data_IF_808224061328
#
_entry.id   IF_808224061328
#
_cell.length_a   1.000
_cell.length_b   1.000
_cell.length_c   1.000
_cell.angle_alpha   90.00
_cell.angle_beta   90.00
_cell.angle_gamma   90.00
#
_symmetry.space_group_name_H-M   'P 1'
#
loop_
_entity.id
_entity.type
_entity.pdbx_description
1 polymer ?
#
# COMPACT_ATOMS: atom_id res chain seq x y z
N UNK A 1 -2.49 -2.23 6.98
CA UNK A 1 -3.47 -3.62 7.05
C UNK A 1 -2.46 -4.34 6.42
N UNK A 2 -2.37 -5.45 7.19
CA UNK A 2 -1.84 -6.78 6.54
C UNK A 2 -2.62 -8.25 6.62
N UNK A 3 -2.38 -8.36 4.61
CA UNK A 3 -3.16 -9.21 4.73
C UNK A 3 -2.21 -10.67 4.42
N UNK A 4 -2.89 -11.68 5.40
CA UNK A 4 -2.15 -13.16 5.43
C UNK A 4 -2.60 -14.96 4.85
N UNK A 5 -2.10 -15.37 4.26
CA UNK A 5 -2.54 -16.89 4.18
C UNK A 5 -2.01 -17.76 4.57
N UNK A 6 -2.86 -18.85 5.57
CA UNK A 6 -2.66 -19.99 5.95
C UNK A 6 -2.03 -21.16 5.11
N UNK A 7 -0.74 -21.34 5.50
CA UNK A 7 -0.05 -22.18 4.91
C UNK A 7 -1.14 -23.91 5.29
N UNK A 8 -0.90 -23.91 6.11
CA UNK A 8 -1.47 -25.64 6.62
C UNK A 8 -2.64 -25.81 6.09
N UNK A 9 -3.64 -24.81 5.37
CA UNK A 9 -5.02 -24.67 4.89
C UNK A 9 -4.82 -25.08 3.38
N UNK A 10 -3.68 -24.85 3.16
CA UNK A 10 -3.34 -25.07 1.62
C UNK A 10 -3.10 -23.93 0.27
N UNK A 11 -2.81 -23.70 -0.32
CA UNK A 11 -2.70 -22.85 -1.34
C UNK A 11 -4.28 -21.93 -1.92
N UNK A 12 -4.56 -20.85 -1.45
CA UNK A 12 -5.90 -20.67 -1.98
C UNK A 12 -7.17 -20.15 -1.06
N UNK A 13 -6.51 -20.41 0.76
CA UNK A 13 -7.16 -19.31 1.30
C UNK A 13 -6.56 -18.37 2.05
N UNK A 14 -6.92 -17.19 1.37
CA UNK A 14 -6.64 -15.50 1.73
C UNK A 14 -7.43 -15.70 3.18
N UNK A 15 -6.84 -15.74 3.98
CA UNK A 15 -7.52 -15.77 5.49
C UNK A 15 -7.11 -14.28 5.74
N UNK A 16 -8.49 -12.95 5.56
CA UNK A 16 -9.00 -11.78 6.23
C UNK A 16 -7.90 -11.48 6.28
N UNK A 17 -7.30 -10.11 5.80
CA UNK A 17 -6.80 -8.95 6.49
C UNK A 17 -7.26 -8.44 7.92
N UNK A 18 -5.81 -9.01 8.59
CA UNK A 18 -5.85 -8.45 9.87
C UNK A 18 -5.89 -6.98 9.87
N UNK A 19 -6.77 -6.38 10.17
CA UNK A 19 -6.70 -4.64 10.46
C UNK A 19 -6.00 -4.57 12.09
N UNK A 20 -4.97 -4.06 12.06
CA UNK A 20 -4.32 -4.02 13.02
C UNK A 20 -5.09 -2.91 14.02
N UNK A 21 -6.13 -3.62 15.07
CA UNK A 21 -6.75 -3.27 15.62
C UNK A 21 -6.22 -2.75 17.45
N UNK A 22 -6.38 -2.19 17.65
CA UNK A 22 -5.47 -1.57 18.98
C UNK A 22 -5.49 -2.60 20.14
N UNK A 23 -6.30 -3.30 20.27
CA UNK A 23 -6.75 -4.53 21.09
C UNK A 23 -6.05 -6.03 20.88
N UNK A 24 -5.59 -5.96 19.59
CA UNK A 24 -4.83 -7.67 19.86
C UNK A 24 -3.51 -7.09 18.95
N UNK A 25 -3.28 -6.35 19.13
CA UNK A 25 -1.54 -6.19 18.84
C UNK A 25 -0.28 -5.85 19.71
N UNK A 26 0.61 -6.76 20.50
CA UNK A 26 1.24 -6.32 20.63
C UNK A 26 2.44 -4.86 19.92
N UNK A 27 1.75 -3.80 20.04
CA UNK A 27 2.67 -2.66 19.51
C UNK A 27 3.57 -2.16 20.72
N UNK A 28 5.09 -1.73 19.72
CA UNK A 28 5.98 -1.08 20.60
C UNK A 28 6.61 -0.55 19.91
N UNK A 29 7.19 0.75 20.36
CA UNK A 29 8.02 1.57 19.59
C UNK A 29 9.26 1.88 19.90
N UNK A 30 10.43 2.37 18.78
CA UNK A 30 11.50 3.34 19.50
C UNK A 30 11.63 4.30 18.47
N UNK A 31 12.52 5.17 19.98
CA UNK A 31 12.60 6.31 19.18
C UNK A 31 13.77 6.50 18.54
N UNK A 32 14.26 6.91 17.20
CA UNK A 32 15.71 6.98 17.14
C UNK A 32 15.93 8.54 16.62
N UNK A 33 17.31 8.52 16.06
CA UNK A 33 17.82 10.28 16.16
C UNK A 33 16.89 11.14 15.25
N UNK A 34 16.85 10.53 13.70
CA UNK A 34 15.46 11.11 13.00
C UNK A 34 14.28 10.11 12.36
N UNK A 35 13.51 9.61 13.59
CA UNK A 35 12.14 8.90 13.77
C UNK A 35 11.47 7.95 14.65
N UNK A 36 11.22 7.14 13.83
CA UNK A 36 10.54 6.30 14.80
C UNK A 36 10.64 4.93 14.25
N UNK A 37 10.50 3.56 15.26
CA UNK A 37 10.47 2.14 14.47
C UNK A 37 9.14 1.78 14.97
N UNK A 38 8.71 1.10 14.88
CA UNK A 38 6.63 0.78 15.08
C UNK A 38 7.04 -1.00 14.84
N UNK A 39 7.37 -1.38 15.74
CA UNK A 39 7.45 -2.92 16.06
C UNK A 39 5.95 -2.98 16.11
N UNK A 40 5.37 -4.19 15.02
CA UNK A 40 4.31 -4.77 15.16
C UNK A 40 4.80 -6.82 15.35
N UNK A 41 3.49 -7.16 16.62
CA UNK A 41 3.28 -8.63 16.46
C UNK A 41 1.70 -9.09 16.56
N UNK A 42 1.68 -9.83 15.22
CA UNK A 42 0.27 -10.26 15.01
C UNK A 42 0.25 -11.38 15.59
N UNK A 43 0.12 -11.63 16.90
CA UNK A 43 0.41 -13.09 17.30
C UNK A 43 -1.00 -13.97 17.41
N UNK A 44 -2.20 -13.53 16.95
CA UNK A 44 -3.28 -13.98 16.65
C UNK A 44 -2.49 -15.00 15.09
N UNK A 45 -1.74 -14.68 14.38
CA UNK A 45 -1.16 -15.50 12.86
C UNK A 45 0.05 -15.40 12.84
N UNK A 46 0.43 -15.20 13.95
CA UNK A 46 2.23 -16.02 14.52
C UNK A 46 3.40 -14.46 12.95
N UNK A 47 2.58 -13.67 13.09
CA UNK A 47 3.87 -12.70 12.29
C UNK A 47 3.83 -11.28 12.85
N UNK A 48 5.23 -11.19 12.86
CA UNK A 48 5.92 -9.58 13.17
C UNK A 48 6.38 -9.07 12.34
N UNK A 49 6.33 -7.99 12.73
CA UNK A 49 6.98 -6.88 11.34
C UNK A 49 7.19 -5.41 12.15
N UNK A 50 8.81 -4.63 11.38
CA UNK A 50 8.48 -3.31 11.54
C UNK A 50 8.19 -2.56 10.86
N UNK A 51 7.86 -1.44 11.08
CA UNK A 51 7.43 -0.17 10.06
C UNK A 51 8.68 0.73 10.60
N UNK A 52 9.47 1.25 9.89
CA UNK A 52 10.13 2.54 10.42
C UNK A 52 9.85 4.10 9.49
N UNK A 53 9.98 4.81 10.26
CA UNK A 53 8.82 6.04 9.46
C UNK A 53 9.91 7.20 10.29
N UNK A 54 11.33 7.50 9.01
CA UNK A 54 12.33 8.18 9.29
C UNK A 54 12.15 10.08 8.30
N UNK A 55 12.68 10.90 8.97
CA UNK A 55 12.63 12.02 8.80
C UNK A 55 14.43 12.29 7.65
N UNK A 56 14.03 12.59 6.54
CA UNK A 56 15.12 12.97 5.92
C UNK A 56 15.02 14.51 5.46
N UNK A 57 15.70 15.02 4.72
CA UNK A 57 16.08 16.77 4.70
C UNK A 57 14.99 16.77 4.41
N UNK A 58 13.60 16.96 3.27
CA UNK A 58 12.61 17.48 3.32
C UNK A 58 11.70 16.48 2.78
N UNK A 59 11.83 15.40 3.05
CA UNK A 59 11.24 13.86 2.99
C UNK A 59 10.56 13.34 4.41
N UNK A 60 10.40 12.59 4.33
CA UNK A 60 9.34 11.23 4.72
C UNK A 60 9.81 10.24 4.23
N UNK A 61 10.51 9.33 5.04
CA UNK A 61 10.70 7.70 4.23
C UNK A 61 9.81 6.95 5.32
N UNK A 62 8.91 5.87 4.50
CA UNK A 62 8.55 4.78 5.44
C UNK A 62 8.27 3.69 5.22
N UNK A 63 9.34 2.85 4.72
CA UNK A 63 9.42 1.38 4.71
C UNK A 63 8.97 -0.13 6.04
N UNK A 64 9.12 -1.02 5.44
CA UNK A 64 9.20 -2.32 6.06
C UNK A 64 10.29 -2.78 5.73
N UNK A 65 11.47 -2.97 6.04
CA UNK A 65 12.47 -3.56 6.25
C UNK A 65 12.78 -5.18 6.21
N UNK A 66 12.18 -5.66 4.89
CA UNK A 66 12.11 -7.22 4.43
C UNK A 66 12.88 -8.29 5.62
N UNK A 67 13.88 -7.70 5.83
CA UNK A 67 14.59 -8.31 7.02
C UNK A 67 14.51 -8.37 8.43
N UNK A 68 13.25 -7.36 8.70
CA UNK A 68 12.67 -7.28 10.23
C UNK A 68 11.35 -8.37 9.99
N UNK A 69 10.66 -8.74 8.75
CA UNK A 69 9.67 -9.52 8.89
C UNK A 69 9.88 -11.01 9.13
N UNK A 70 9.43 -11.24 10.49
CA UNK A 70 9.04 -12.51 10.83
C UNK A 70 7.87 -13.58 11.27
N UNK A 71 7.89 -14.30 10.15
CA UNK A 71 6.69 -15.43 10.05
C UNK A 71 7.15 -16.92 11.52
N UNK A 72 6.36 -16.61 12.21
CA UNK A 72 6.66 -17.70 13.01
C UNK A 72 5.86 -18.55 13.16
N UNK A 73 4.59 -18.82 12.63
CA UNK A 73 3.37 -19.99 12.76
C UNK A 73 3.06 -20.00 11.29
N UNK A 74 2.04 -20.55 10.60
CA UNK A 74 1.82 -21.40 9.94
C UNK A 74 0.84 -20.35 8.80
N UNK A 75 1.16 -19.33 8.61
CA UNK A 75 0.74 -17.88 7.81
C UNK A 75 2.31 -17.21 7.41
N UNK A 76 1.72 -16.66 5.69
CA UNK A 76 2.73 -16.05 5.13
C UNK A 76 2.15 -14.95 4.83
N UNK A 77 2.54 -13.45 4.81
CA UNK A 77 2.19 -12.35 4.78
C UNK A 77 1.99 -12.76 2.78
N UNK A 78 0.79 -12.19 2.41
CA UNK A 78 0.45 -11.83 1.48
C UNK A 78 0.50 -10.20 0.54
N UNK A 79 0.53 -9.54 1.44
CA UNK A 79 0.07 -8.38 1.27
C UNK A 79 0.45 -7.27 2.46
N UNK A 80 0.97 -6.56 2.75
CA UNK A 80 1.01 -4.94 3.15
C UNK A 80 0.33 -3.99 2.48
N UNK A 81 -0.78 -3.33 2.91
CA UNK A 81 -1.58 -2.08 2.50
C UNK A 81 -0.50 -0.58 3.78
N UNK A 82 0.38 -0.20 2.95
CA UNK A 82 0.70 0.90 3.76
C UNK A 82 0.37 1.82 3.45
N UNK A 83 -0.30 2.83 4.17
CA UNK A 83 -0.82 3.99 4.85
C UNK A 83 -1.84 4.45 3.88
N UNK A 84 -3.09 3.55 3.80
CA UNK A 84 -4.20 3.15 3.27
C UNK A 84 -4.98 4.26 2.58
N UNK A 85 -4.60 5.80 3.69
CA UNK A 85 -5.29 6.74 3.96
C UNK A 85 -4.68 8.07 3.25
N UNK A 86 -3.63 7.66 3.00
CA UNK A 86 -2.50 8.93 2.61
C UNK A 86 -3.32 9.66 1.12
N UNK A 87 -3.42 10.91 1.25
CA UNK A 87 -3.92 11.35 -0.23
C UNK A 87 -5.37 11.27 -0.14
N UNK A 88 -6.26 10.56 1.55
CA UNK A 88 -7.53 11.47 1.15
C UNK A 88 -8.03 12.56 1.49
N UNK A 89 -9.42 12.83 0.99
CA UNK A 89 -9.44 14.02 0.72
C UNK A 89 -10.95 14.18 0.82
N UNK A 90 -11.70 15.53 0.83
CA UNK A 90 -13.21 15.26 1.02
C UNK A 90 -13.97 15.65 -0.33
N UNK A 91 -15.15 15.53 -0.55
CA UNK A 91 -15.65 15.65 -2.00
C UNK A 91 -15.69 17.22 -1.75
N UNK A 92 -15.77 17.90 -1.23
CA UNK A 92 -15.47 19.79 -1.40
C UNK A 92 -14.49 20.00 -0.83
N UNK A 93 -13.27 19.56 -1.28
CA UNK A 93 -12.16 20.34 -0.67
C UNK A 93 -11.35 20.99 -2.14
N UNK A 94 -11.06 21.85 -2.40
CA UNK A 94 -10.71 22.65 -3.30
C UNK A 94 -8.91 21.90 -3.68
N UNK A 95 -9.26 21.06 -4.41
CA UNK A 95 -7.44 20.03 -4.76
C UNK A 95 -7.86 18.92 -5.87
N UNK A 96 -6.60 18.14 -6.13
CA UNK A 96 -6.60 17.07 -6.51
C UNK A 96 -6.33 15.76 -6.14
N UNK A 97 -6.10 14.91 -6.14
CA UNK A 97 -5.47 13.61 -6.39
C UNK A 97 -4.77 13.30 -7.86
N UNK A 98 -3.55 13.27 -7.95
CA UNK A 98 -2.72 12.77 -8.89
C UNK A 98 -1.83 11.01 -8.51
N UNK A 99 -2.39 10.13 -9.30
CA UNK A 99 -1.82 8.83 -9.59
C UNK A 99 -1.77 8.21 -10.73
N UNK A 100 -0.92 7.11 -11.10
CA UNK A 100 -0.35 6.60 -12.04
C UNK A 100 -1.58 6.17 -12.66
N UNK A 101 -2.13 6.52 -14.02
CA UNK A 101 -2.60 5.72 -14.77
C UNK A 101 -1.96 6.45 -16.17
N UNK A 102 -0.78 4.98 -16.38
CA UNK A 102 -0.45 5.34 -17.32
C UNK A 102 0.46 6.48 -17.63
N UNK A 103 1.20 7.42 -17.76
CA UNK A 103 1.68 8.46 -17.57
C UNK A 103 1.12 9.25 -16.42
N UNK A 104 0.16 9.18 -16.10
CA UNK A 104 -0.68 9.97 -14.76
C UNK A 104 -1.81 10.68 -15.03
N UNK A 105 -2.44 10.62 -14.32
CA UNK A 105 -3.78 11.30 -14.16
C UNK A 105 -4.21 11.97 -13.19
N UNK A 106 -5.24 12.96 -13.42
CA UNK A 106 -5.80 14.24 -12.09
C UNK A 106 -7.12 13.75 -11.68
N UNK A 107 -7.37 13.71 -10.60
CA UNK A 107 -9.27 13.77 -10.31
C UNK A 107 -8.83 14.62 -9.26
N UNK A 108 -10.10 15.53 -9.54
CA UNK A 108 -10.73 16.61 -8.63
C UNK A 108 -11.34 16.28 -8.00
N UNK A 109 -11.43 16.61 -6.34
CA UNK A 109 -12.57 16.02 -5.67
C UNK A 109 -13.70 16.53 -5.75
N UNK A 110 -14.17 17.93 -6.46
CA UNK A 110 -15.71 18.44 -6.86
C UNK A 110 -16.03 17.31 -8.12
N UNK A 111 -15.37 16.42 -8.99
CA UNK A 111 -15.59 15.64 -9.80
C UNK A 111 -16.04 14.10 -9.70
N UNK A 112 -15.15 13.90 -7.75
CA UNK A 112 -15.39 12.39 -7.75
C UNK A 112 -16.82 12.33 -7.33
N UNK A 113 -17.94 13.39 -7.16
CA UNK A 113 -19.14 12.96 -7.26
C UNK A 113 -19.49 12.03 -8.18
N UNK A 114 -19.05 12.08 -9.61
CA UNK A 114 -19.27 12.02 -10.70
C UNK A 114 -18.63 10.16 -10.70
N UNK A 115 -17.79 10.24 -10.02
CA UNK A 115 -17.03 8.59 -9.79
C UNK A 115 -17.24 7.86 -8.74
N UNK A 116 -18.42 7.89 -8.18
CA UNK A 116 -18.51 6.97 -6.48
C UNK A 116 -18.50 4.97 -6.90
N UNK A 117 -17.56 4.93 -7.86
CA UNK A 117 -17.62 3.45 -8.06
C UNK A 117 -16.07 3.18 -8.87
N UNK A 118 -15.11 4.61 -8.42
CA UNK A 118 -13.83 4.19 -8.87
C UNK A 118 -13.29 3.23 -7.73
N UNK A 119 -13.04 2.15 -7.97
CA UNK A 119 -11.79 1.58 -7.29
C UNK A 119 -11.27 0.75 -8.54
N UNK A 120 -9.52 1.24 -8.57
CA UNK A 120 -8.86 1.21 -9.10
C UNK A 120 -7.63 0.67 -8.78
N UNK A 121 -6.64 -0.44 -9.62
CA UNK A 121 -5.41 -0.79 -8.98
C UNK A 121 -4.71 -0.55 -9.74
N UNK A 122 -3.22 0.04 -9.79
CA UNK A 122 -2.44 0.29 -10.42
C UNK A 122 -0.98 -0.60 -10.27
N UNK A 123 -0.58 -1.21 -10.80
CA UNK A 123 0.28 -2.38 -10.35
C UNK A 123 1.52 -1.57 -11.42
N UNK A 124 2.67 -1.34 -10.42
CA UNK A 124 3.49 -0.48 -11.08
C UNK A 124 4.58 -1.06 -11.87
N UNK A 125 5.10 -1.04 -12.78
CA UNK A 125 5.41 -1.64 -14.09
C UNK A 125 4.91 -2.60 -14.65
N UNK A 126 3.73 -2.67 -14.79
CA UNK A 126 2.63 -4.01 -14.52
C UNK A 126 3.38 -5.40 -13.93
N UNK A 127 2.69 -6.17 -14.19
CA UNK A 127 2.53 -7.29 -13.96
C UNK A 127 3.54 -8.68 -14.41
N UNK A 128 4.55 -8.62 -14.21
CA UNK A 128 5.78 -9.34 -14.82
C UNK A 128 5.67 -10.80 -14.58
N UNK A 129 4.71 -11.16 -13.63
CA UNK A 129 4.67 -12.54 -13.12
C UNK A 129 3.43 -13.22 -13.80
N UNK A 130 3.09 -12.66 -15.12
CA UNK A 130 1.64 -13.47 -15.53
C UNK A 130 1.91 -14.89 -15.88
N UNK A 131 1.83 -16.09 -14.98
CA UNK A 131 1.44 -17.33 -15.72
C UNK A 131 1.26 -17.32 -17.47
N UNK A 132 1.82 -17.82 -18.15
CA UNK A 132 1.17 -17.95 -19.49
C UNK A 132 -0.51 -18.35 -19.64
N UNK A 133 -0.65 -19.18 -18.55
CA UNK A 133 -2.26 -19.76 -18.35
C UNK A 133 -2.92 -18.32 -17.99
N UNK A 134 -2.70 -17.42 -17.46
CA UNK A 134 -3.11 -16.07 -16.93
C UNK A 134 -3.27 -15.25 -18.04
N UNK A 135 -2.87 -15.40 -18.95
CA UNK A 135 -2.33 -14.48 -20.27
C UNK A 135 -3.63 -14.08 -20.85
N UNK A 136 -4.33 -15.65 -20.63
CA UNK A 136 -5.14 -16.40 -22.07
C UNK A 136 -6.90 -15.59 -21.06
N UNK A 137 -6.56 -15.41 -19.18
CA UNK A 137 -8.24 -14.52 -18.53
C UNK A 137 -8.36 -13.56 -18.39
N UNK A 138 -7.62 -12.68 -18.66
CA UNK A 138 -7.23 -11.11 -18.30
C UNK A 138 -6.87 -10.65 -19.55
N UNK A 139 -7.68 -10.68 -20.96
CA UNK A 139 -6.97 -9.71 -22.08
C UNK A 139 -7.97 -8.45 -22.05
N UNK A 140 -7.61 -7.75 -20.68
CA UNK A 140 -7.88 -6.20 -20.44
C UNK A 140 -6.23 -5.64 -20.01
N UNK A 141 -6.08 -5.34 -21.20
CA UNK A 141 -4.49 -4.73 -21.52
C UNK A 141 -4.62 -3.38 -20.19
N UNK A 142 -3.97 -3.85 -19.08
CA UNK A 142 -4.18 -3.36 -17.64
C UNK A 142 -3.22 -2.05 -18.00
N UNK A 143 -3.18 -0.75 -18.30
CA UNK A 143 -2.10 0.36 -18.05
C UNK A 143 -0.85 0.03 -17.43
N UNK A 144 0.07 -0.16 -17.91
CA UNK A 144 1.48 0.04 -17.34
C UNK A 144 1.73 1.52 -16.57
N UNK A 145 2.26 1.49 -15.43
CA UNK A 145 2.21 2.60 -14.96
C UNK A 145 3.89 2.49 -15.06
N UNK A 146 3.93 3.58 -15.56
CA UNK A 146 5.25 4.13 -15.97
C UNK A 146 6.02 4.75 -14.44
N UNK A 147 5.48 5.23 -13.69
CA UNK A 147 6.12 6.31 -12.91
C UNK A 147 5.46 6.09 -11.17
N UNK A 148 6.28 5.10 -10.87
CA UNK A 148 5.73 4.94 -9.00
C UNK A 148 5.84 6.09 -8.52
N UNK A 149 4.58 6.38 -8.67
CA UNK A 149 4.65 8.48 -7.93
C UNK A 149 3.16 8.11 -7.39
N UNK A 150 2.32 9.41 -6.49
CA UNK A 150 1.21 9.20 -6.76
C UNK A 150 1.14 10.76 -5.62
N UNK A 151 0.36 11.32 -5.41
CA UNK A 151 0.04 12.50 -4.58
C UNK A 151 -1.03 13.25 -4.46
N UNK A 152 -1.44 14.63 -3.74
CA UNK A 152 -2.20 15.38 -3.39
C UNK A 152 -1.91 16.44 -3.21
N UNK A 153 -2.74 17.87 -3.99
CA UNK A 153 -2.69 18.98 -3.50
C UNK A 153 -4.54 19.72 -3.29
N UNK A 154 -4.16 20.27 -2.00
CA UNK A 154 -5.60 20.70 -1.35
C UNK A 154 -5.10 21.94 -0.85
N UNK A 155 -6.33 22.85 -1.16
CA UNK A 155 -5.54 24.60 0.31
C UNK A 155 -4.59 25.07 -0.31
N UNK A 156 -3.70 24.71 -0.99
CA UNK A 156 -3.02 25.47 -1.60
C UNK A 156 -1.22 24.51 -1.25
N UNK A 157 -1.35 23.90 -0.49
CA UNK A 157 -0.33 22.69 -0.09
C UNK A 157 -0.53 21.10 -1.10
N UNK A 158 0.74 20.57 -1.23
CA UNK A 158 0.75 19.58 -1.91
C UNK A 158 1.62 18.48 -1.39
N UNK A 159 1.20 17.39 -1.56
CA UNK A 159 2.14 15.99 -1.33
C UNK A 159 2.59 14.79 -2.18
N UNK A 160 4.01 14.50 -2.46
CA UNK A 160 4.25 13.80 -3.70
C UNK A 160 4.47 12.62 -3.03
N UNK A 161 4.20 11.41 -3.03
CA UNK A 161 4.56 10.18 -2.85
C UNK A 161 5.38 9.26 -3.59
N UNK A 162 6.58 8.77 -3.47
CA UNK A 162 7.33 8.08 -4.32
C UNK A 162 7.55 6.51 -3.70
N UNK A 163 7.54 5.70 -5.05
CA UNK A 163 7.96 4.13 -4.33
C UNK A 163 9.17 3.96 -4.74
N UNK A 164 10.56 4.07 -3.83
CA UNK A 164 11.74 3.97 -4.17
C UNK A 164 12.12 2.87 -4.19
N UNK A 165 11.37 1.56 -3.39
CA UNK A 165 12.27 0.39 -3.38
C UNK A 165 10.69 -0.60 -3.42
N UNK A 166 10.59 -1.58 -4.03
CA UNK A 166 9.69 -2.91 -3.83
C UNK A 166 8.82 -2.36 -5.12
N UNK A 167 8.74 -1.06 -6.03
CA UNK A 167 8.06 -0.83 -7.20
C UNK A 167 7.77 -1.80 -7.71
N UNK A 168 8.11 -2.84 -8.27
CA UNK A 168 8.00 -4.43 -8.81
C UNK A 168 6.38 -5.16 -8.07
N UNK A 169 6.64 -5.25 -6.83
CA UNK A 169 5.74 -5.75 -6.47
C UNK A 169 4.68 -4.79 -5.52
N UNK A 170 4.37 -3.63 -5.98
CA UNK A 170 3.44 -2.78 -5.42
C UNK A 170 2.60 -2.17 -6.40
N UNK A 171 0.93 -2.22 -6.12
CA UNK A 171 0.28 -1.55 -6.63
C UNK A 171 -0.30 -0.23 -5.76
N UNK A 172 -0.67 0.60 -6.26
CA UNK A 172 -1.47 1.64 -5.93
C UNK A 172 -3.03 1.68 -6.18
N UNK A 173 -3.58 1.67 -5.35
CA UNK A 173 -4.93 1.97 -5.23
C UNK A 173 -6.00 3.50 -5.26
N UNK A 174 -6.83 3.66 -6.22
CA UNK A 174 -7.55 4.61 -5.47
C UNK A 174 -8.78 4.37 -5.52
N UNK A 175 -9.55 4.80 -4.46
CA UNK A 175 -11.01 4.21 -4.29
C UNK A 175 -11.78 5.22 -3.56
#
# INVERSE_FOLDING_TARGET
>A
TVNVTNLAKGAGSITNAVLLNESQLGASYDIVENGVILHYDLATTGVALDVEVLLEDESVLVRVPYERINCYADFSIVSIDMMPYLCAGSDNADGFLFYPDGCGAILKFDDYAHFKELSQYFSIYGNVEKSQQMLDFYDQEQPTVMMPVYGISIGGNAMLAVVEEGAESTRISVS
#
